data_IF_428822661325
#
_entry.id   IF_428822661325
#
_cell.length_a   1.000
_cell.length_b   1.000
_cell.length_c   1.000
_cell.angle_alpha   90.00
_cell.angle_beta   90.00
_cell.angle_gamma   90.00
#
_symmetry.space_group_name_H-M   'P 1'
#
loop_
_entity.id
_entity.type
_entity.pdbx_description
1 polymer ?
#
# COMPACT_ATOMS: atom_id res chain seq x y z
N UNK A 1 6.73 -18.90 -1.78
CA UNK A 1 5.22 -19.97 -1.58
C UNK A 1 6.01 -21.22 -2.07
N UNK A 2 6.43 -21.69 -3.17
CA UNK A 2 6.68 -22.57 -3.44
C UNK A 2 7.89 -23.43 -3.09
N UNK A 3 9.20 -22.37 -2.81
CA UNK A 3 9.95 -22.54 -1.99
C UNK A 3 9.91 -23.01 -0.99
N UNK A 4 8.67 -22.14 0.10
CA UNK A 4 8.54 -22.74 1.14
C UNK A 4 7.78 -24.17 1.82
N UNK A 5 7.33 -24.89 0.45
CA UNK A 5 6.47 -25.88 0.31
C UNK A 5 7.08 -27.06 -0.34
N UNK A 6 8.91 -27.04 -0.60
CA UNK A 6 9.50 -27.32 -1.53
C UNK A 6 8.73 -28.01 -2.74
N UNK A 7 8.40 -27.07 -3.56
CA UNK A 7 7.69 -27.15 -5.04
C UNK A 7 8.93 -26.56 -6.10
N UNK A 8 8.94 -27.45 -6.85
CA UNK A 8 10.14 -27.06 -8.23
C UNK A 8 9.46 -25.23 -8.41
N UNK A 9 10.59 -24.74 -8.87
CA UNK A 9 10.80 -23.09 -9.07
C UNK A 9 9.72 -22.77 -10.21
N UNK A 10 8.76 -21.63 -10.21
CA UNK A 10 7.82 -21.23 -10.98
C UNK A 10 8.36 -21.78 -12.57
N UNK A 11 9.42 -21.56 -12.89
CA UNK A 11 9.47 -21.92 -14.36
C UNK A 11 8.96 -23.05 -15.28
N UNK A 12 9.12 -24.20 -14.12
CA UNK A 12 7.92 -25.02 -14.80
C UNK A 12 6.32 -24.96 -14.02
N UNK A 13 5.75 -24.23 -15.18
CA UNK A 13 4.47 -23.88 -14.25
C UNK A 13 3.72 -25.23 -14.12
N UNK A 14 4.02 -26.47 -14.42
CA UNK A 14 2.78 -27.61 -14.43
C UNK A 14 3.03 -27.97 -13.60
N UNK A 15 4.33 -28.44 -13.23
CA UNK A 15 5.49 -29.20 -12.22
C UNK A 15 4.99 -28.14 -10.96
N UNK A 16 5.16 -27.28 -10.95
CA UNK A 16 4.26 -26.36 -9.81
C UNK A 16 3.23 -26.49 -9.22
N UNK A 17 2.37 -26.35 -10.17
CA UNK A 17 0.75 -26.48 -10.02
C UNK A 17 0.63 -27.86 -9.38
N UNK A 18 1.20 -28.85 -10.22
CA UNK A 18 0.96 -30.16 -9.46
C UNK A 18 1.15 -30.20 -8.19
N UNK A 19 2.35 -30.11 -8.02
CA UNK A 19 3.03 -29.86 -6.51
C UNK A 19 1.92 -29.10 -5.53
N UNK A 20 1.86 -28.25 -5.81
CA UNK A 20 0.69 -27.12 -4.74
C UNK A 20 -0.39 -27.91 -4.73
N UNK A 21 -1.01 -28.66 -6.17
CA UNK A 21 -2.56 -29.94 -5.35
C UNK A 21 -2.28 -30.62 -4.63
N UNK A 22 -0.96 -31.17 -4.44
CA UNK A 22 -0.51 -32.66 -3.30
C UNK A 22 -0.66 -31.68 -2.24
N UNK A 23 0.01 -30.70 -1.80
CA UNK A 23 0.04 -29.80 -0.26
C UNK A 23 -1.05 -29.99 0.18
N UNK A 24 -1.57 -30.10 1.61
CA UNK A 24 -2.45 -30.24 2.10
C UNK A 24 -2.77 -28.90 2.34
N UNK A 25 -4.50 -28.41 2.64
CA UNK A 25 -4.80 -26.86 2.92
C UNK A 25 -3.75 -26.41 4.13
N UNK A 26 -3.42 -27.40 5.33
CA UNK A 26 -2.92 -26.67 6.14
C UNK A 26 -1.35 -26.47 6.16
N UNK A 27 -0.85 -26.84 4.94
CA UNK A 27 0.16 -26.81 4.86
C UNK A 27 0.48 -25.59 3.71
N UNK A 28 -0.52 -25.16 3.26
CA UNK A 28 -0.76 -24.12 2.36
C UNK A 28 -1.03 -22.85 2.68
N UNK A 29 -1.66 -23.04 4.12
CA UNK A 29 -1.97 -22.11 5.03
C UNK A 29 -0.87 -21.68 5.74
N UNK A 30 0.26 -22.59 6.03
CA UNK A 30 1.22 -22.79 7.72
C UNK A 30 1.95 -21.28 6.67
N UNK A 31 2.17 -21.31 4.99
CA UNK A 31 3.21 -20.36 4.63
C UNK A 31 2.82 -18.67 5.00
N UNK A 32 4.20 -18.12 5.87
CA UNK A 32 3.88 -16.56 5.54
C UNK A 32 4.88 -15.84 4.54
N UNK A 33 3.81 -15.51 3.85
CA UNK A 33 3.79 -14.65 2.97
C UNK A 33 4.28 -13.27 3.12
N UNK A 34 5.76 -13.45 2.73
CA UNK A 34 6.34 -11.54 3.46
C UNK A 34 5.70 -11.27 1.66
N UNK A 35 5.11 -10.23 2.01
CA UNK A 35 4.63 -8.82 0.83
C UNK A 35 5.42 -7.63 1.71
N UNK A 36 5.17 -6.47 0.48
CA UNK A 36 5.55 -5.04 1.28
C UNK A 36 4.13 -4.46 1.82
N UNK A 37 4.35 -3.87 2.31
CA UNK A 37 3.27 -3.25 3.23
C UNK A 37 1.97 -2.31 2.19
N UNK A 38 0.88 -2.80 2.70
CA UNK A 38 -0.31 -2.15 1.26
C UNK A 38 -0.41 -3.20 0.80
N UNK A 39 0.56 -4.56 0.21
CA UNK A 39 -0.14 -4.99 -0.91
C UNK A 39 -0.58 -6.13 -0.34
N UNK A 40 -1.62 -7.06 -0.89
CA UNK A 40 -2.14 -8.42 -1.07
C UNK A 40 -1.64 -9.59 -1.69
N UNK A 41 -1.00 -10.13 -1.40
CA UNK A 41 0.12 -11.25 -1.99
C UNK A 41 -0.87 -12.73 -2.35
N UNK A 42 -2.14 -12.69 -2.29
CA UNK A 42 -3.51 -13.32 -2.86
C UNK A 42 -4.18 -12.66 -2.82
N UNK A 43 -4.84 -12.34 -3.94
CA UNK A 43 -6.19 -12.01 -4.22
C UNK A 43 -6.65 -11.72 -5.40
N UNK A 44 -7.76 -11.16 -5.76
CA UNK A 44 -8.37 -11.28 -7.27
C UNK A 44 -7.17 -10.69 -8.85
N UNK A 45 -7.08 -11.62 -9.83
CA UNK A 45 -5.94 -11.17 -10.27
C UNK A 45 -6.60 -10.95 -12.15
N UNK A 46 -5.94 -9.92 -12.68
CA UNK A 46 -6.70 -9.69 -14.06
C UNK A 46 -6.30 -11.01 -14.96
N UNK A 47 -7.33 -11.96 -15.06
CA UNK A 47 -7.41 -12.86 -15.74
C UNK A 47 -7.46 -13.37 -16.83
N UNK A 48 -8.59 -12.17 -17.63
CA UNK A 48 -8.75 -11.93 -18.88
C UNK A 48 -10.51 -12.61 -19.19
N UNK A 49 -10.75 -13.61 -18.32
CA UNK A 49 -12.11 -14.15 -18.15
C UNK A 49 -13.24 -13.42 -17.50
N UNK A 50 -12.67 -13.81 -15.89
CA UNK A 50 -13.96 -13.11 -15.00
C UNK A 50 -13.44 -11.52 -14.66
N UNK A 51 -12.34 -11.51 -14.75
CA UNK A 51 -11.61 -9.87 -14.49
C UNK A 51 -10.60 -9.34 -15.90
N UNK A 52 -11.57 -8.92 -16.92
CA UNK A 52 -11.41 -8.91 -18.02
C UNK A 52 -10.14 -7.80 -18.10
N UNK A 53 -10.05 -6.48 -17.58
CA UNK A 53 -9.22 -5.39 -17.80
C UNK A 53 -8.81 -5.28 -16.16
N UNK A 54 -8.27 -4.54 -15.90
CA UNK A 54 -7.71 -3.29 -14.72
C UNK A 54 -8.89 -2.84 -14.57
N UNK A 55 -9.50 -3.36 -13.56
CA UNK A 55 -10.63 -3.07 -12.84
C UNK A 55 -11.21 -0.88 -12.91
N UNK A 56 -9.72 -0.38 -12.83
CA UNK A 56 -9.97 0.98 -12.59
C UNK A 56 -10.32 1.18 -14.36
N UNK A 57 -9.83 0.83 -15.24
CA UNK A 57 -9.99 1.21 -16.87
C UNK A 57 -11.44 0.70 -17.08
N UNK A 58 -11.88 -0.62 -16.71
CA UNK A 58 -13.30 -0.96 -16.80
C UNK A 58 -14.63 -0.45 -15.63
N UNK A 59 -13.87 0.35 -14.96
CA UNK A 59 -15.13 1.12 -14.31
C UNK A 59 -15.34 2.15 -15.13
N UNK A 60 -14.50 2.85 -15.93
CA UNK A 60 -14.21 4.61 -16.55
C UNK A 60 -14.90 4.04 -18.26
N UNK A 61 -14.20 2.83 -18.59
CA UNK A 61 -14.78 2.63 -19.97
C UNK A 61 -16.39 1.50 -20.69
N UNK A 62 -16.33 0.55 -18.89
CA UNK A 62 -17.39 -0.65 -19.51
C UNK A 62 -18.91 0.28 -18.35
N UNK A 63 -19.14 1.67 -19.12
CA UNK A 63 -20.46 2.04 -18.37
C UNK A 63 -22.12 1.18 -18.79
N UNK A 64 -22.07 0.57 -19.41
CA UNK A 64 -22.77 -0.33 -20.05
C UNK A 64 -23.33 -1.65 -19.01
N UNK A 65 -22.16 -1.93 -17.90
CA UNK A 65 -21.98 -2.87 -17.09
C UNK A 65 -22.01 -2.08 -15.57
N UNK A 66 -21.15 -1.38 -15.50
CA UNK A 66 -21.23 -0.57 -14.05
C UNK A 66 -21.89 0.43 -13.62
N UNK A 67 -22.33 1.52 -14.61
CA UNK A 67 -22.98 1.93 -14.90
C UNK A 67 -25.22 1.93 -14.54
N UNK A 68 -25.15 0.83 -14.65
CA UNK A 68 -26.41 0.40 -14.88
C UNK A 68 -26.96 0.03 -13.40
N UNK A 69 -26.33 -0.37 -12.18
CA UNK A 69 -26.81 -0.70 -11.10
C UNK A 69 -26.81 0.54 -9.97
N UNK A 70 -27.73 0.64 -9.35
CA UNK A 70 -27.93 1.66 -8.33
C UNK A 70 -27.18 0.88 -7.10
N UNK A 71 -25.90 1.63 -7.01
CA UNK A 71 -24.56 1.44 -5.93
C UNK A 71 -24.66 2.50 -4.65
N UNK A 72 -24.71 1.68 -3.49
CA UNK A 72 -24.71 2.68 -2.19
C UNK A 72 -23.06 1.98 -1.76
N UNK A 73 -22.23 3.48 -1.47
CA UNK A 73 -21.59 2.99 -0.95
C UNK A 73 -20.94 4.34 -0.03
N UNK A 74 -19.86 4.07 0.71
CA UNK A 74 -19.61 5.12 1.95
C UNK A 74 -18.74 4.39 2.83
N UNK A 75 -17.75 5.58 3.63
CA UNK A 75 -16.14 4.69 4.34
C UNK A 75 -16.74 5.22 5.56
N UNK A 76 -15.84 5.09 6.94
CA UNK A 76 -15.99 4.57 7.91
C UNK A 76 -15.49 6.09 8.28
N UNK A 77 -15.53 6.45 9.86
CA UNK A 77 -14.24 7.37 10.43
C UNK A 77 -13.10 6.31 10.64
N UNK A 78 -13.12 5.01 11.02
CA UNK A 78 -12.09 3.91 11.44
C UNK A 78 -12.27 3.13 10.97
N UNK A 79 -11.88 2.75 9.60
CA UNK A 79 -11.82 1.34 8.97
C UNK A 79 -10.62 0.92 9.23
N UNK A 80 -9.84 1.15 9.65
CA UNK A 80 -8.69 0.49 9.66
C UNK A 80 -7.86 0.46 11.23
N UNK A 81 -8.46 0.41 12.34
CA UNK A 81 -8.78 0.51 13.21
C UNK A 81 -7.85 -0.53 14.08
N UNK A 82 -7.75 -1.58 13.36
CA UNK A 82 -7.23 -3.09 14.08
C UNK A 82 -5.30 -3.17 13.50
N UNK A 83 -5.53 -2.13 12.91
CA UNK A 83 -3.93 -2.38 12.18
C UNK A 83 -3.25 -1.49 13.01
N UNK A 84 -3.56 -0.28 13.95
CA UNK A 84 -3.12 0.21 14.90
C UNK A 84 -2.25 -0.36 15.85
N UNK A 85 -1.13 -0.08 16.59
CA UNK A 85 -0.25 -0.77 17.58
C UNK A 85 -1.55 0.21 18.89
N UNK A 86 -1.37 -0.30 20.05
CA UNK A 86 -1.88 -0.05 21.34
C UNK A 86 -1.36 1.45 21.80
N UNK A 87 -0.39 1.75 21.20
CA UNK A 87 0.30 3.16 21.74
C UNK A 87 0.14 4.50 20.56
N UNK A 88 -0.19 4.04 19.45
CA UNK A 88 -0.89 4.52 18.10
C UNK A 88 -2.13 4.90 18.40
N UNK A 89 -3.17 3.63 18.62
CA UNK A 89 -4.16 4.16 19.41
C UNK A 89 -4.49 5.22 20.31
N UNK A 90 -4.19 4.96 21.46
CA UNK A 90 -3.93 5.82 22.72
C UNK A 90 -3.14 7.19 22.29
N UNK A 91 -2.28 7.29 21.78
CA UNK A 91 -1.30 8.67 21.66
C UNK A 91 -1.06 9.52 20.16
N UNK A 92 -2.11 8.48 19.08
CA UNK A 92 -1.83 8.96 17.99
C UNK A 92 -0.40 8.56 17.24
N UNK A 93 0.00 9.07 16.11
CA UNK A 93 1.47 8.85 15.30
C UNK A 93 2.37 9.76 15.57
N UNK A 94 3.39 9.09 16.13
CA UNK A 94 4.54 9.50 16.03
C UNK A 94 4.71 10.42 14.11
N UNK A 95 5.33 11.91 14.53
CA UNK A 95 5.92 11.66 13.20
C UNK A 95 6.57 10.69 12.49
N UNK A 96 7.71 10.07 12.61
CA UNK A 96 8.19 9.50 12.02
C UNK A 96 7.79 7.89 11.76
N UNK A 97 6.58 7.78 12.74
CA UNK A 97 5.88 6.33 12.43
C UNK A 97 4.91 6.74 11.14
N UNK A 98 4.23 8.08 11.05
CA UNK A 98 3.75 8.46 10.08
C UNK A 98 4.16 8.96 8.81
N UNK A 99 5.08 9.14 8.72
CA UNK A 99 6.37 9.53 7.19
C UNK A 99 6.14 8.05 7.04
N UNK A 100 6.69 7.32 8.07
CA UNK A 100 6.83 5.67 7.63
C UNK A 100 6.04 4.94 6.62
N UNK A 101 5.08 5.01 6.82
CA UNK A 101 3.99 4.58 6.48
C UNK A 101 3.25 5.46 5.57
N UNK A 102 3.16 6.43 5.67
CA UNK A 102 2.99 7.56 3.73
C UNK A 102 3.66 7.05 3.00
N UNK A 103 4.86 7.17 3.07
CA UNK A 103 6.17 6.56 2.17
C UNK A 103 5.84 5.53 1.99
N UNK A 104 5.90 4.31 1.96
CA UNK A 104 5.60 3.06 1.90
C UNK A 104 4.04 2.49 1.25
N UNK A 105 3.38 3.36 1.93
CA UNK A 105 2.01 3.39 0.68
C UNK A 105 2.44 3.99 -0.25
N UNK A 106 2.90 5.36 -0.82
CA UNK A 106 3.28 5.58 -1.89
C UNK A 106 4.43 5.14 -2.84
N UNK A 107 5.03 4.45 -2.36
CA UNK A 107 6.25 3.85 -2.99
C UNK A 107 5.67 2.58 -3.26
N UNK A 108 4.88 1.81 -2.66
CA UNK A 108 3.97 0.54 -3.24
C UNK A 108 3.18 0.67 -3.78
N UNK A 109 2.20 1.74 -4.03
CA UNK A 109 0.98 1.60 -4.93
C UNK A 109 1.69 2.88 -5.86
N UNK A 110 2.07 3.01 -6.33
CA UNK A 110 3.00 4.20 -7.19
C UNK A 110 3.87 3.96 -7.63
N UNK A 111 4.16 3.09 -8.71
CA UNK A 111 5.48 2.80 -9.67
C UNK A 111 6.13 4.56 -10.19
N UNK A 112 5.54 5.57 -10.30
CA UNK A 112 5.96 6.59 -10.57
C UNK A 112 6.14 7.84 -9.85
N UNK A 113 5.89 7.93 -8.90
CA UNK A 113 6.14 9.15 -7.86
C UNK A 113 7.52 9.45 -6.67
N UNK A 114 8.60 8.49 -7.30
CA UNK A 114 9.82 8.40 -6.29
C UNK A 114 9.89 9.67 -6.83
N UNK A 115 10.10 10.29 -7.60
CA UNK A 115 10.14 11.89 -8.39
C UNK A 115 9.40 13.12 -7.42
N UNK A 116 8.35 12.59 -7.12
CA UNK A 116 7.30 14.27 -6.78
C UNK A 116 7.30 13.90 -5.16
N UNK A 117 7.19 12.88 -4.57
CA UNK A 117 7.16 11.87 -3.17
C UNK A 117 8.05 13.23 -2.33
N UNK A 118 9.20 13.32 -2.69
CA UNK A 118 10.77 14.31 -2.12
C UNK A 118 9.87 16.00 -1.95
N UNK A 119 8.64 16.16 -3.01
CA UNK A 119 8.17 17.65 -2.73
C UNK A 119 7.02 17.61 -1.73
N UNK A 120 5.92 16.32 -1.99
CA UNK A 120 4.78 15.90 -1.30
C UNK A 120 4.97 16.30 0.59
N UNK A 121 5.96 15.38 0.35
CA UNK A 121 6.42 15.48 2.24
C UNK A 121 7.33 16.60 2.75
N UNK A 122 7.42 17.62 1.94
CA UNK A 122 7.76 18.79 2.54
C UNK A 122 6.57 19.77 3.40
N UNK A 123 5.86 19.46 3.51
CA UNK A 123 4.40 19.97 4.55
C UNK A 123 5.02 19.83 6.05
N UNK A 124 5.56 18.49 6.16
CA UNK A 124 5.87 17.49 7.04
C UNK A 124 7.36 17.47 7.55
N UNK A 125 8.22 18.35 7.06
CA UNK A 125 9.30 18.87 7.83
C UNK A 125 9.12 20.15 8.85
N UNK A 126 9.89 19.67 10.64
CA UNK A 126 9.90 20.54 11.18
C UNK A 126 10.78 21.42 10.96
N UNK A 127 10.59 23.32 10.76
CA UNK A 127 11.57 24.38 10.09
C UNK A 127 11.75 24.24 9.37
N UNK A 128 11.65 24.99 8.50
CA UNK A 128 12.22 25.80 7.37
C UNK A 128 11.60 27.19 7.27
N UNK A 129 11.57 27.84 8.41
CA UNK A 129 10.43 29.00 8.35
C UNK A 129 10.60 29.77 9.62
N UNK A 130 11.55 29.46 10.55
CA UNK A 130 12.34 30.14 11.78
C UNK A 130 13.36 30.74 11.53
N UNK A 131 14.40 30.79 10.95
CA UNK A 131 16.04 31.17 10.99
C UNK A 131 16.13 32.44 10.21
N UNK A 132 15.34 32.67 9.57
CA UNK A 132 15.36 34.07 8.82
C UNK A 132 15.02 35.47 10.26
N UNK A 133 14.16 35.36 10.70
CA UNK A 133 13.23 36.19 11.49
C UNK A 133 14.26 37.10 12.85
N UNK A 134 15.74 35.82 13.37
CA UNK A 134 16.58 36.34 14.02
C UNK A 134 17.54 36.68 13.66
N UNK A 135 17.98 37.28 12.46
CA UNK A 135 19.02 37.60 11.74
C UNK A 135 18.82 39.30 11.45
N UNK A 136 17.88 39.78 11.25
CA UNK A 136 17.49 41.79 11.27
C UNK A 136 17.23 42.26 12.18
N UNK A 137 17.44 41.73 13.52
CA UNK A 137 17.49 42.75 15.04
C UNK A 137 18.96 42.61 15.93
N UNK A 138 19.73 43.57 14.54
CA UNK A 138 21.23 43.83 15.09
C UNK A 138 22.03 44.51 14.54
N UNK A 139 22.01 46.10 15.40
CA UNK A 139 23.05 47.15 15.38
C UNK A 139 22.78 48.03 14.39
N UNK A 140 21.95 48.81 15.41
CA UNK A 140 22.19 50.48 15.34
C UNK A 140 22.28 51.24 16.47
N UNK A 141 23.80 51.52 17.34
CA UNK A 141 23.71 52.33 18.50
C UNK A 141 25.11 53.22 18.67
N UNK A 142 25.60 53.94 17.89
CA UNK A 142 27.00 54.68 17.81
C UNK A 142 26.69 55.53 16.82
#
# INVERSE_FOLDING_TARGET
MAEALDCPPSDVRDGLITCLRRKSVRELLSVNLQTKPFYTPLGPVVDGVIIKKDPLKSMREDTGIFGKFDLMYGVTRAESFHMLGDADSKNGFSVHRRNHLVNAYVSNNYENFVSLGAAALSPFSPLRGWREADRAGGRDKG
#
